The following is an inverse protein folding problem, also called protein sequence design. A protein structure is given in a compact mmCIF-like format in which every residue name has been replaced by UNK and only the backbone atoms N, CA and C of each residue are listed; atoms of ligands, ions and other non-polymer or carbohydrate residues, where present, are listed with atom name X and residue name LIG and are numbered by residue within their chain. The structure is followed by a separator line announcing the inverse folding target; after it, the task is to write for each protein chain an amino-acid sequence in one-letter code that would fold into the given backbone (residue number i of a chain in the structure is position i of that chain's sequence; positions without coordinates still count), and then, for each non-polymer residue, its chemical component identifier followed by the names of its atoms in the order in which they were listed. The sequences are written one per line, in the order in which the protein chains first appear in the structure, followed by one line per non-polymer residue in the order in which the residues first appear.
data_IF_174269384868
#
_entry.id   IF_174269384868
#
_cell.length_a   1.000
_cell.length_b   1.000
_cell.length_c   1.000
_cell.angle_alpha   90.00
_cell.angle_beta   90.00
_cell.angle_gamma   90.00
#
_symmetry.space_group_name_H-M   'P 1'
#
loop_
_entity.id
_entity.type
_entity.pdbx_description
1 polymer ?
#
# COMPACT_ATOMS: atom_id res chain seq x y z
N UNK A 1 14.07 23.63 -3.65
CA UNK A 1 13.12 23.21 -3.92
C UNK A 1 12.54 22.76 -2.86
N UNK A 2 10.85 22.70 -3.89
CA UNK A 2 9.81 22.71 -2.66
C UNK A 2 9.72 21.05 -2.11
N UNK A 3 9.38 20.87 -1.35
CA UNK A 3 8.65 19.42 -0.81
C UNK A 3 7.26 19.13 -1.12
N UNK A 4 6.99 17.85 -1.72
CA UNK A 4 5.68 17.38 -2.13
C UNK A 4 4.56 18.25 -1.27
N UNK A 5 3.92 18.21 -1.92
CA UNK A 5 2.53 18.57 -0.45
C UNK A 5 1.53 17.39 -0.29
N UNK A 6 0.94 17.39 0.75
CA UNK A 6 0.51 16.49 1.30
C UNK A 6 -0.91 15.39 0.16
N UNK A 7 -1.16 16.87 -1.37
CA UNK A 7 -2.04 16.27 -1.98
C UNK A 7 -1.15 15.57 -2.92
N UNK A 8 -0.13 15.74 -3.27
CA UNK A 8 0.67 15.32 -4.05
C UNK A 8 1.27 13.84 -3.67
N UNK A 9 1.33 13.79 -2.27
CA UNK A 9 2.02 12.49 -1.76
C UNK A 9 0.27 11.76 -2.05
N UNK A 10 -0.90 12.44 -1.63
CA UNK A 10 -1.40 11.00 -1.41
C UNK A 10 -2.60 11.07 -2.90
N UNK A 11 -1.94 11.75 -3.91
CA UNK A 11 -2.41 11.35 -5.47
C UNK A 11 -1.24 10.22 -5.88
N UNK A 12 -0.35 9.89 -5.07
CA UNK A 12 0.78 9.03 -5.53
C UNK A 12 0.24 7.91 -4.63
N UNK A 13 -0.34 7.94 -4.11
CA UNK A 13 -0.86 6.67 -3.38
C UNK A 13 -1.05 5.58 -4.99
N UNK A 14 -0.76 4.17 -4.47
CA UNK A 14 -1.70 3.55 -5.37
C UNK A 14 -3.15 3.23 -5.25
N UNK A 15 -3.63 2.74 -6.25
CA UNK A 15 -4.89 2.27 -6.03
C UNK A 15 -4.98 0.78 -5.80
N UNK A 16 -6.06 -0.44 -4.77
CA UNK A 16 -6.04 -1.46 -4.97
C UNK A 16 -5.69 -2.36 -6.09
N UNK A 17 -6.31 -2.03 -7.10
CA UNK A 17 -6.61 -2.88 -8.27
C UNK A 17 -5.07 -2.76 -8.85
N UNK A 18 -4.12 -1.76 -8.73
CA UNK A 18 -3.03 -1.05 -9.34
C UNK A 18 -1.75 -2.10 -8.42
N UNK A 19 -1.91 -2.14 -7.30
CA UNK A 19 -1.15 -3.14 -5.88
C UNK A 19 -1.27 -4.61 -6.53
N UNK A 20 -2.88 -5.10 -6.92
CA UNK A 20 -2.93 -6.08 -7.06
C UNK A 20 -2.21 -6.52 -8.13
N UNK A 21 -1.94 -5.99 -9.33
CA UNK A 21 -1.37 -6.73 -10.21
C UNK A 21 0.11 -6.33 -10.22
N UNK A 22 0.93 -5.83 -9.22
CA UNK A 22 2.18 -6.10 -8.55
C UNK A 22 2.56 -7.39 -9.13
N UNK A 23 3.81 -7.88 -9.01
CA UNK A 23 4.19 -9.21 -9.21
C UNK A 23 4.57 -9.59 -7.82
N UNK A 24 4.83 -8.90 -7.25
CA UNK A 24 4.86 -8.80 -5.38
C UNK A 24 3.67 -9.18 -5.14
N UNK A 25 2.60 -8.65 -5.01
CA UNK A 25 1.44 -8.82 -4.16
C UNK A 25 0.22 -10.00 -5.00
N UNK A 26 0.46 -10.20 -6.66
CA UNK A 26 -0.15 -10.89 -6.89
C UNK A 26 0.56 -12.40 -6.72
N UNK A 27 1.55 -12.53 -6.84
CA UNK A 27 2.02 -13.94 -5.80
C UNK A 27 1.71 -14.06 -5.07
N UNK A 28 0.97 -13.59 -3.64
CA UNK A 28 0.08 -14.02 -2.86
C UNK A 28 -0.90 -14.07 -2.96
N UNK A 29 -2.13 -14.12 -3.81
CA UNK A 29 -2.90 -14.60 -4.59
C UNK A 29 -3.25 -16.38 -4.73
N UNK A 30 -2.16 -16.76 -4.20
CA UNK A 30 -1.91 -17.96 -4.53
C UNK A 30 -2.34 -18.58 -2.78
N UNK A 31 -2.15 -17.95 -1.84
CA UNK A 31 -2.12 -17.98 -0.46
C UNK A 31 -3.39 -17.56 0.38
N UNK A 32 -4.05 -16.50 -0.15
CA UNK A 32 -5.21 -15.76 0.08
C UNK A 32 -6.06 -15.67 -0.86
N UNK A 33 -7.74 -15.49 -0.67
CA UNK A 33 -8.52 -15.32 -1.83
C UNK A 33 -8.30 -13.77 -1.71
N UNK A 34 -8.61 -13.36 -2.88
CA UNK A 34 -8.38 -11.70 -3.63
C UNK A 34 -9.00 -10.54 -2.83
N UNK A 35 -10.49 -11.01 -1.79
CA UNK A 35 -11.05 -10.14 -1.41
C UNK A 35 -10.24 -10.07 0.33
N UNK A 36 -9.53 -11.08 0.74
CA UNK A 36 -8.83 -10.78 1.96
C UNK A 36 -7.58 -10.30 1.53
N UNK A 37 -6.80 -9.99 0.40
CA UNK A 37 -5.38 -9.75 -0.46
C UNK A 37 -5.80 -8.29 -0.25
N UNK A 38 -7.03 -7.97 -1.10
CA UNK A 38 -7.67 -6.31 -1.67
C UNK A 38 -7.67 -5.89 0.18
N UNK A 39 -7.97 -6.81 1.06
CA UNK A 39 -8.10 -5.60 2.60
C UNK A 39 -6.78 -5.40 2.83
N UNK A 40 -5.67 -6.26 2.59
CA UNK A 40 -4.43 -5.64 2.96
C UNK A 40 -3.93 -4.68 2.81
N UNK A 41 -4.15 -4.67 0.92
CA UNK A 41 -3.91 -3.31 0.51
C UNK A 41 -4.21 -2.29 1.27
N UNK A 42 -5.62 -2.37 1.34
CA UNK A 42 -6.71 -1.00 1.76
C UNK A 42 -5.58 -0.71 3.29
N UNK A 43 -5.66 -1.66 4.14
CA UNK A 43 -4.72 -1.38 4.84
C UNK A 43 -3.86 -1.09 5.08
N UNK A 44 -2.46 -1.36 4.08
CA UNK A 44 -1.29 -0.92 3.87
C UNK A 44 -1.33 0.88 3.39
N UNK A 45 -2.32 1.35 2.25
CA UNK A 45 -2.26 2.47 1.61
C UNK A 45 -3.14 3.23 2.86
N UNK A 46 -4.03 2.95 3.73
CA UNK A 46 -4.56 3.74 4.54
C UNK A 46 -3.92 4.21 5.56
N UNK A 47 -2.84 3.35 6.20
CA UNK A 47 -1.83 3.61 6.73
C UNK A 47 -0.87 4.43 6.66
N UNK A 48 -0.24 4.21 5.45
CA UNK A 48 0.43 5.31 4.31
C UNK A 48 -0.41 6.55 4.47
N UNK A 49 -1.43 6.68 4.39
CA UNK A 49 -2.00 7.93 4.28
C UNK A 49 -2.26 8.63 5.19
N UNK A 50 -2.54 7.63 6.52
CA UNK A 50 -2.94 8.39 8.10
C UNK A 50 -1.11 9.04 8.08
N UNK A 51 -0.05 8.73 8.04
CA UNK A 51 1.21 9.05 7.94
C UNK A 51 1.39 10.54 6.95
N UNK A 52 1.07 10.39 6.17
CA UNK A 52 0.78 11.89 4.78
C UNK A 52 0.38 12.82 5.75
N UNK A 53 -0.70 12.31 6.73
CA UNK A 53 -1.24 13.66 7.06
C UNK A 53 -1.23 13.48 8.42
N UNK A 54 -0.68 12.87 8.95
CA UNK A 54 0.13 13.81 9.88
C UNK A 54 1.81 13.92 9.92
N UNK A 55 2.63 14.17 8.61
CA UNK A 55 3.30 15.05 8.44
C UNK A 55 4.58 13.87 8.64
N UNK A 56 3.93 11.83 9.31
CA UNK A 56 5.33 11.27 9.30
C UNK A 56 5.78 10.90 7.73
N UNK A 57 5.33 10.87 6.78
CA UNK A 57 5.46 10.48 5.39
C UNK A 57 5.93 11.75 4.56
N UNK A 58 6.99 11.23 3.60
CA UNK A 58 7.23 12.68 2.95
C UNK A 58 7.19 12.53 1.60
N UNK A 59 7.14 10.92 1.35
CA UNK A 59 7.26 9.97 -0.47
C UNK A 59 6.79 8.72 0.03
N UNK A 60 5.75 8.62 -1.00
CA UNK A 60 5.27 7.38 -1.09
C UNK A 60 6.08 6.42 -1.93
N UNK A 61 6.12 5.68 -1.40
CA UNK A 61 6.91 4.12 -2.03
C UNK A 61 6.15 3.12 -2.23
N UNK A 62 6.18 2.61 -3.65
CA UNK A 62 5.19 1.62 -3.60
C UNK A 62 5.66 0.34 -3.22
N UNK A 63 7.00 -0.09 -3.31
CA UNK A 63 8.03 -1.04 -2.77
C UNK A 63 7.18 -1.57 -1.27
N UNK A 64 7.75 -0.52 -0.77
CA UNK A 64 7.63 -0.48 0.71
C UNK A 64 5.96 -1.07 1.23
N UNK A 65 5.27 -0.25 0.49
CA UNK A 65 3.37 -0.95 0.34
C UNK A 65 2.97 -2.20 0.14
N UNK A 66 4.43 -2.97 -0.96
CA UNK A 66 4.20 -3.95 -0.97
C UNK A 66 4.57 -5.13 -0.18
N UNK A 67 5.40 -4.69 1.01
CA UNK A 67 6.26 -4.96 1.60
C UNK A 67 5.31 -4.78 3.02
N UNK A 68 4.36 -3.98 3.17
CA UNK A 68 3.52 -4.31 4.06
C UNK A 68 2.37 -4.94 3.82
N UNK A 69 2.29 -4.85 2.15
CA UNK A 69 1.11 -6.03 2.17
C UNK A 69 1.58 -7.48 2.13
N UNK A 70 2.47 -7.53 1.69
CA UNK A 70 2.99 -9.11 2.26
C UNK A 70 2.85 -9.08 3.99
N UNK A 71 3.46 -8.68 4.42
CA UNK A 71 3.59 -8.59 6.43
C UNK A 71 2.25 -9.02 6.75
N UNK A 72 1.10 -8.18 5.94
CA UNK A 72 -0.35 -8.81 6.31
C UNK A 72 -1.42 -9.82 6.21
N UNK A 73 -0.47 -10.07 4.94
CA UNK A 73 -0.84 -11.29 4.27
C UNK A 73 -0.63 -12.54 4.67
N UNK A 74 0.93 -12.59 5.44
CA UNK A 74 1.25 -13.35 6.20
C UNK A 74 0.83 -13.59 7.11
N UNK A 75 0.37 -12.70 8.19
CA UNK A 75 -0.29 -12.89 9.28
C UNK A 75 -1.59 -13.33 9.32
N UNK A 76 -2.54 -13.00 7.75
CA UNK A 76 -3.73 -13.54 7.50
C UNK A 76 -3.90 -15.50 7.06
N UNK A 77 -2.79 -15.69 6.58
CA UNK A 77 -2.74 -16.64 5.92
C UNK A 77 -2.77 -18.32 7.08
#
# INVERSE_FOLDING_TARGET
MANPSRTDLLRALPQVEEMLQLPEVSALLSLLPRSVLADCVREAVDETRRAVLAGACERVDVPALAESTRARADRKS
#
